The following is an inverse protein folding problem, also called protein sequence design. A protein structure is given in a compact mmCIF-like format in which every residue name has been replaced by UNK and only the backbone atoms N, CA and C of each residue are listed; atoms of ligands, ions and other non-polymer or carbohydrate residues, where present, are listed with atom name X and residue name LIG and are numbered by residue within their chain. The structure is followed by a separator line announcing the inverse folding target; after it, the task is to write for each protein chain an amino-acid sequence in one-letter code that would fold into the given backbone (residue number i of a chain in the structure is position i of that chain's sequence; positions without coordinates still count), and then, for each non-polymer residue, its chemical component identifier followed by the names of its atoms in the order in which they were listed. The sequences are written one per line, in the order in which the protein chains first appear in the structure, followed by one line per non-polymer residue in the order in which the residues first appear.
data_IF_522308670474
#
_entry.id   IF_522308670474
#
_cell.length_a   1.000
_cell.length_b   1.000
_cell.length_c   1.000
_cell.angle_alpha   90.00
_cell.angle_beta   90.00
_cell.angle_gamma   90.00
#
_symmetry.space_group_name_H-M   'P 1'
#
loop_
_entity.id
_entity.type
_entity.pdbx_description
1 polymer ?
2 non-polymer ?
3 water ?
#
# COMPACT_ATOMS: atom_id res chain seq x y z
N UNK A 47 10.99 19.21 12.76
CA UNK A 47 10.13 18.69 11.69
C UNK A 47 9.65 17.27 12.01
N UNK A 48 10.18 16.71 13.09
CA UNK A 48 9.60 15.53 13.72
C UNK A 48 8.55 16.04 14.72
N UNK A 49 7.47 15.30 14.93
CA UNK A 49 6.54 15.68 15.98
C UNK A 49 6.60 14.75 17.19
N UNK A 50 6.76 15.36 18.38
CA UNK A 50 6.85 14.62 19.62
C UNK A 50 5.52 14.72 20.34
N UNK A 51 4.85 15.85 20.15
CA UNK A 51 3.59 16.13 20.83
C UNK A 51 2.81 17.24 20.14
N UNK A 52 1.56 17.42 20.57
CA UNK A 52 0.71 18.45 20.00
C UNK A 52 0.60 19.67 20.90
N UNK A 53 -0.54 20.35 20.78
CA UNK A 53 -0.80 21.59 21.53
C UNK A 53 -0.88 21.32 23.03
N UNK A 54 0.11 21.81 23.78
CA UNK A 54 0.17 21.54 25.22
C UNK A 54 -0.87 22.31 26.02
N UNK A 55 -1.55 23.26 25.39
CA UNK A 55 -2.51 24.09 26.10
C UNK A 55 -3.94 23.59 25.90
N UNK A 56 -4.08 22.44 25.25
CA UNK A 56 -5.40 21.83 25.06
C UNK A 56 -5.42 20.41 25.59
N UNK A 57 -6.61 19.90 25.88
CA UNK A 57 -6.74 18.61 26.54
C UNK A 57 -7.02 17.47 25.56
N UNK A 58 -6.12 17.33 24.60
CA UNK A 58 -6.25 16.28 23.58
C UNK A 58 -4.94 15.51 23.54
N UNK A 59 -5.04 14.19 23.45
CA UNK A 59 -3.84 13.35 23.43
C UNK A 59 -4.06 12.27 22.39
N UNK A 60 -2.97 11.69 21.91
CA UNK A 60 -3.07 10.63 20.92
C UNK A 60 -2.50 9.34 21.49
N UNK A 61 -3.32 8.28 21.54
CA UNK A 61 -2.77 6.96 21.86
C UNK A 61 -2.32 6.34 20.56
N UNK A 62 -1.06 5.89 20.53
CA UNK A 62 -0.53 5.25 19.34
C UNK A 62 -0.03 3.83 19.68
N UNK A 63 -0.25 2.91 18.75
CA UNK A 63 0.12 1.51 18.93
C UNK A 63 1.04 1.06 17.80
N UNK A 64 2.26 0.62 18.14
CA UNK A 64 3.18 0.07 17.14
C UNK A 64 2.98 -1.45 17.03
N UNK A 65 2.95 -1.97 15.82
CA UNK A 65 2.91 -3.41 15.58
C UNK A 65 4.02 -3.83 14.61
N UNK A 66 4.99 -4.58 15.11
CA UNK A 66 6.09 -5.01 14.23
C UNK A 66 6.04 -6.52 13.99
N UNK A 67 5.26 -7.22 14.81
CA UNK A 67 5.14 -8.67 14.68
C UNK A 67 3.95 -9.16 15.49
N UNK A 68 3.51 -10.37 15.17
CA UNK A 68 2.53 -11.05 16.00
C UNK A 68 1.19 -11.35 15.36
N UNK A 69 0.47 -12.31 15.95
CA UNK A 69 -0.85 -12.68 15.45
C UNK A 69 -1.89 -12.91 16.55
N UNK A 70 -1.63 -12.42 17.77
CA UNK A 70 -2.51 -12.72 18.92
C UNK A 70 -3.04 -11.52 19.72
N UNK A 71 -2.22 -10.48 19.88
CA UNK A 71 -2.58 -9.40 20.81
C UNK A 71 -3.35 -8.24 20.20
N UNK A 72 -3.16 -7.98 18.90
CA UNK A 72 -3.77 -6.82 18.26
C UNK A 72 -5.29 -6.89 18.22
N UNK A 73 -5.84 -8.05 17.87
CA UNK A 73 -7.30 -8.16 17.76
C UNK A 73 -8.03 -7.89 19.09
N UNK A 74 -7.57 -8.51 20.21
CA UNK A 74 -8.22 -8.15 21.48
C UNK A 74 -8.08 -6.67 21.83
N UNK A 75 -6.93 -6.07 21.55
CA UNK A 75 -6.78 -4.62 21.74
C UNK A 75 -7.80 -3.85 20.90
N UNK A 76 -7.99 -4.29 19.66
CA UNK A 76 -8.98 -3.68 18.79
C UNK A 76 -10.40 -3.87 19.33
N UNK A 77 -10.68 -5.05 19.88
CA UNK A 77 -12.01 -5.29 20.48
C UNK A 77 -12.24 -4.39 21.67
N UNK A 78 -11.19 -4.15 22.45
CA UNK A 78 -11.29 -3.27 23.61
C UNK A 78 -11.58 -1.82 23.20
N UNK A 79 -10.85 -1.33 22.20
CA UNK A 79 -11.07 0.04 21.70
C UNK A 79 -12.49 0.22 21.19
N UNK A 80 -13.01 -0.79 20.51
CA UNK A 80 -14.37 -0.72 19.97
C UNK A 80 -15.38 -0.66 21.11
N UNK A 81 -15.18 -1.52 22.10
CA UNK A 81 -16.05 -1.65 23.27
C UNK A 81 -16.08 -0.39 24.13
N UNK A 82 -14.95 0.32 24.18
CA UNK A 82 -14.87 1.57 24.92
C UNK A 82 -15.16 2.78 24.02
N UNK A 83 -15.63 2.51 22.80
CA UNK A 83 -16.04 3.56 21.86
C UNK A 83 -14.88 4.45 21.33
N UNK A 84 -13.72 3.87 21.12
CA UNK A 84 -12.61 4.60 20.51
C UNK A 84 -12.44 4.17 19.05
N UNK A 85 -12.60 5.11 18.12
CA UNK A 85 -12.53 4.77 16.69
C UNK A 85 -11.45 5.58 15.97
N UNK A 86 -10.60 6.25 16.73
CA UNK A 86 -9.61 7.14 16.12
C UNK A 86 -8.25 7.08 16.80
N UNK A 87 -7.86 5.87 17.23
CA UNK A 87 -6.50 5.68 17.69
C UNK A 87 -5.59 5.66 16.45
N UNK A 88 -4.28 5.58 16.67
CA UNK A 88 -3.34 5.56 15.55
C UNK A 88 -2.45 4.32 15.69
N UNK A 89 -2.32 3.56 14.61
CA UNK A 89 -1.51 2.35 14.59
C UNK A 89 -0.38 2.50 13.60
N UNK A 90 0.86 2.28 14.04
CA UNK A 90 2.01 2.30 13.15
C UNK A 90 2.42 0.87 12.84
N UNK A 91 2.46 0.52 11.57
CA UNK A 91 2.56 -0.88 11.17
C UNK A 91 3.82 -1.10 10.37
N UNK A 92 4.51 -2.18 10.67
CA UNK A 92 5.59 -2.63 9.78
C UNK A 92 4.90 -3.29 8.59
N UNK A 93 5.28 -2.92 7.38
CA UNK A 93 4.57 -3.42 6.19
C UNK A 93 4.91 -4.88 5.89
N UNK A 94 6.05 -5.35 6.39
CA UNK A 94 6.39 -6.76 6.24
C UNK A 94 5.44 -7.58 7.10
N UNK A 95 5.14 -7.07 8.28
CA UNK A 95 4.13 -7.70 9.13
C UNK A 95 2.74 -7.63 8.48
N UNK A 96 2.38 -6.45 7.97
CA UNK A 96 1.03 -6.23 7.43
C UNK A 96 0.73 -7.15 6.25
N UNK A 97 1.72 -7.32 5.39
CA UNK A 97 1.61 -8.21 4.23
C UNK A 97 1.27 -9.65 4.65
N UNK A 98 1.76 -10.06 5.82
CA UNK A 98 1.55 -11.41 6.35
C UNK A 98 0.28 -11.53 7.18
N UNK A 99 -0.22 -10.40 7.69
CA UNK A 99 -1.43 -10.40 8.51
C UNK A 99 -2.50 -9.41 8.04
N UNK A 100 -2.96 -9.56 6.78
CA UNK A 100 -3.89 -8.56 6.25
C UNK A 100 -5.24 -8.61 6.96
N UNK A 101 -5.56 -9.72 7.61
CA UNK A 101 -6.81 -9.79 8.35
C UNK A 101 -6.80 -8.77 9.47
N UNK A 102 -5.67 -8.64 10.15
CA UNK A 102 -5.56 -7.66 11.24
C UNK A 102 -5.62 -6.23 10.69
N UNK A 103 -4.87 -5.95 9.63
CA UNK A 103 -4.93 -4.64 8.99
C UNK A 103 -6.36 -4.29 8.58
N UNK A 104 -7.07 -5.25 7.98
CA UNK A 104 -8.48 -5.08 7.59
C UNK A 104 -9.30 -4.59 8.77
N UNK A 105 -9.06 -5.17 9.92
CA UNK A 105 -9.86 -4.85 11.10
C UNK A 105 -9.57 -3.43 11.59
N UNK A 106 -8.30 -3.04 11.55
CA UNK A 106 -7.89 -1.69 11.96
C UNK A 106 -8.59 -0.66 11.06
N UNK A 107 -8.56 -0.90 9.76
CA UNK A 107 -9.20 -0.01 8.79
C UNK A 107 -10.72 0.04 9.03
N UNK A 108 -11.33 -1.12 9.22
CA UNK A 108 -12.77 -1.19 9.38
C UNK A 108 -13.27 -0.41 10.60
N UNK A 109 -12.48 -0.40 11.67
CA UNK A 109 -12.91 0.22 12.91
C UNK A 109 -12.69 1.73 12.91
N UNK A 110 -11.93 2.23 11.93
CA UNK A 110 -11.82 3.67 11.75
C UNK A 110 -10.49 4.30 12.10
N UNK A 111 -9.56 3.50 12.61
CA UNK A 111 -8.30 4.03 13.14
C UNK A 111 -7.39 4.55 12.04
N UNK A 112 -6.51 5.48 12.40
CA UNK A 112 -5.51 5.97 11.49
C UNK A 112 -4.33 5.00 11.44
N UNK A 113 -3.77 4.80 10.23
CA UNK A 113 -2.59 3.94 10.08
C UNK A 113 -1.36 4.70 9.60
N UNK A 114 -0.25 4.49 10.29
CA UNK A 114 1.00 5.09 9.87
C UNK A 114 1.97 3.99 9.48
N UNK A 115 3.03 4.37 8.77
CA UNK A 115 4.01 3.40 8.32
C UNK A 115 5.17 3.23 9.33
N UNK A 116 5.72 2.02 9.41
CA UNK A 116 7.01 1.83 10.11
C UNK A 116 8.02 1.22 9.14
N UNK A 117 7.91 1.59 7.87
CA UNK A 117 8.76 1.00 6.83
C UNK A 117 8.33 -0.42 6.50
N UNK A 118 9.13 -1.12 5.69
CA UNK A 118 8.79 -2.49 5.32
C UNK A 118 9.55 -3.45 6.19
N UNK A 119 10.87 -3.50 5.97
CA UNK A 119 11.77 -4.25 6.83
C UNK A 119 11.87 -3.60 8.21
N UNK A 120 11.95 -4.40 9.26
CA UNK A 120 12.14 -3.84 10.59
C UNK A 120 13.63 -3.73 10.93
N UNK A 121 14.36 -2.93 10.15
CA UNK A 121 15.73 -2.60 10.47
C UNK A 121 15.92 -1.08 10.49
N UNK A 122 16.81 -0.62 11.38
CA UNK A 122 17.04 0.79 11.62
C UNK A 122 17.48 1.57 10.38
N UNK A 123 16.85 2.71 10.16
CA UNK A 123 17.18 3.58 9.03
C UNK A 123 18.55 4.26 9.18
N UNK A 124 19.03 4.39 10.41
CA UNK A 124 20.33 5.00 10.69
C UNK A 124 21.48 4.12 10.20
N UNK A 125 21.19 2.84 9.99
CA UNK A 125 22.19 1.90 9.51
C UNK A 125 21.98 1.55 8.03
N UNK A 126 21.51 2.53 7.25
CA UNK A 126 21.18 2.29 5.84
C UNK A 126 21.57 3.48 4.97
N UNK A 127 21.91 3.19 3.71
CA UNK A 127 22.15 4.24 2.73
C UNK A 127 20.85 4.94 2.35
N UNK A 128 20.96 6.17 1.86
CA UNK A 128 19.81 6.95 1.41
C UNK A 128 18.82 6.21 0.50
N UNK A 129 19.33 5.60 -0.57
CA UNK A 129 18.48 4.88 -1.51
C UNK A 129 17.79 3.69 -0.86
N UNK A 130 18.47 3.01 0.05
CA UNK A 130 17.90 1.84 0.74
C UNK A 130 16.69 2.25 1.57
N UNK A 131 16.77 3.41 2.20
CA UNK A 131 15.67 3.96 3.00
C UNK A 131 14.48 4.32 2.13
N UNK A 132 14.73 5.06 1.05
CA UNK A 132 13.68 5.44 0.11
C UNK A 132 12.96 4.20 -0.43
N UNK A 133 13.73 3.19 -0.79
CA UNK A 133 13.17 1.95 -1.31
C UNK A 133 12.33 1.18 -0.28
N UNK A 134 12.76 1.22 0.98
CA UNK A 134 12.01 0.53 2.04
C UNK A 134 10.67 1.20 2.23
N UNK A 135 10.68 2.53 2.18
CA UNK A 135 9.47 3.33 2.35
C UNK A 135 8.52 3.13 1.17
N UNK A 136 9.07 3.06 -0.04
CA UNK A 136 8.26 2.84 -1.24
C UNK A 136 7.63 1.45 -1.26
N UNK A 137 8.43 0.44 -0.90
CA UNK A 137 7.91 -0.93 -0.80
C UNK A 137 6.77 -0.96 0.23
N UNK A 138 6.95 -0.25 1.33
CA UNK A 138 5.93 -0.24 2.37
C UNK A 138 4.62 0.40 1.88
N UNK A 139 4.72 1.56 1.22
CA UNK A 139 3.54 2.24 0.70
C UNK A 139 2.81 1.36 -0.32
N UNK A 140 3.58 0.61 -1.10
CA UNK A 140 3.02 -0.29 -2.09
C UNK A 140 2.14 -1.34 -1.41
N UNK A 141 2.67 -1.96 -0.36
CA UNK A 141 1.90 -2.93 0.42
C UNK A 141 0.67 -2.28 1.05
N UNK A 142 0.85 -1.12 1.66
CA UNK A 142 -0.29 -0.49 2.32
C UNK A 142 -1.44 -0.17 1.37
N UNK A 143 -1.11 0.24 0.15
CA UNK A 143 -2.13 0.52 -0.85
C UNK A 143 -2.87 -0.74 -1.25
N UNK A 144 -2.12 -1.83 -1.42
CA UNK A 144 -2.73 -3.11 -1.76
C UNK A 144 -3.61 -3.63 -0.63
N UNK A 145 -3.35 -3.21 0.60
CA UNK A 145 -4.20 -3.58 1.71
C UNK A 145 -5.35 -2.59 1.89
N UNK A 146 -5.44 -1.59 1.02
CA UNK A 146 -6.54 -0.63 1.08
C UNK A 146 -6.38 0.48 2.12
N UNK A 147 -5.16 0.69 2.58
CA UNK A 147 -4.89 1.74 3.55
C UNK A 147 -4.85 3.10 2.87
N UNK A 148 -5.57 4.08 3.43
CA UNK A 148 -5.52 5.45 2.95
C UNK A 148 -4.06 5.88 2.95
N UNK A 149 -3.66 6.66 1.94
CA UNK A 149 -2.25 6.93 1.70
C UNK A 149 -1.53 7.49 2.92
N UNK A 150 -0.36 6.92 3.20
CA UNK A 150 0.39 7.26 4.39
C UNK A 150 0.90 8.71 4.38
N UNK A 151 0.62 9.42 5.48
CA UNK A 151 1.21 10.72 5.71
C UNK A 151 2.22 10.66 6.86
N UNK A 152 2.12 9.61 7.68
CA UNK A 152 2.88 9.54 8.93
C UNK A 152 3.85 8.37 9.01
N UNK A 153 5.05 8.66 9.50
CA UNK A 153 6.10 7.66 9.59
C UNK A 153 6.67 7.56 11.00
N UNK A 154 6.75 6.34 11.51
CA UNK A 154 7.53 6.07 12.71
C UNK A 154 8.65 5.09 12.33
N UNK A 155 9.87 5.61 12.15
CA UNK A 155 11.00 4.81 11.68
C UNK A 155 11.28 3.63 12.61
N UNK A 156 11.64 2.47 12.05
CA UNK A 156 11.83 1.24 12.84
C UNK A 156 12.75 1.49 14.04
N UNK A 157 12.31 1.10 15.23
CA UNK A 157 13.04 1.30 16.50
C UNK A 157 13.08 2.74 16.99
N UNK A 158 12.52 3.66 16.21
CA UNK A 158 12.53 5.07 16.57
C UNK A 158 13.83 5.76 16.18
N UNK A 159 14.75 4.99 15.59
CA UNK A 159 16.04 5.52 15.19
C UNK A 159 15.96 6.32 13.89
N UNK A 160 16.37 7.58 13.95
CA UNK A 160 16.47 8.42 12.76
C UNK A 160 17.52 9.51 12.97
N UNK A 161 17.94 10.14 11.88
CA UNK A 161 18.87 11.26 11.94
C UNK A 161 18.45 12.34 10.95
N UNK A 162 19.42 13.12 10.47
CA UNK A 162 19.14 14.18 9.51
C UNK A 162 18.74 13.61 8.14
N UNK A 163 19.52 12.65 7.68
CA UNK A 163 19.26 11.98 6.42
C UNK A 163 17.83 11.48 6.32
N UNK A 164 17.44 10.69 7.32
CA UNK A 164 16.13 10.08 7.40
C UNK A 164 15.00 11.10 7.23
N UNK A 165 15.11 12.22 7.95
CA UNK A 165 14.07 13.25 7.94
C UNK A 165 13.88 13.88 6.56
N UNK A 166 14.99 14.17 5.88
CA UNK A 166 14.90 14.77 4.56
C UNK A 166 14.27 13.81 3.57
N UNK A 167 14.71 12.55 3.63
CA UNK A 167 14.10 11.50 2.83
C UNK A 167 12.61 11.45 3.09
N UNK A 168 12.24 11.33 4.36
CA UNK A 168 10.83 11.31 4.73
C UNK A 168 10.10 12.51 4.16
N UNK A 169 10.71 13.69 4.27
CA UNK A 169 10.12 14.90 3.70
C UNK A 169 10.02 14.79 2.17
N UNK A 170 11.05 14.21 1.56
CA UNK A 170 11.04 14.02 0.11
C UNK A 170 9.87 13.13 -0.32
N UNK A 171 9.49 12.19 0.54
CA UNK A 171 8.39 11.29 0.23
C UNK A 171 7.04 11.80 0.72
N UNK A 172 7.03 12.97 1.34
CA UNK A 172 5.77 13.57 1.78
C UNK A 172 5.34 13.18 3.19
N UNK A 173 6.24 12.52 3.92
CA UNK A 173 5.94 12.01 5.26
C UNK A 173 6.25 13.00 6.38
N UNK A 174 5.47 12.96 7.44
CA UNK A 174 5.84 13.58 8.72
C UNK A 174 6.38 12.49 9.64
N UNK A 175 7.55 12.70 10.23
CA UNK A 175 8.08 11.73 11.19
C UNK A 175 7.44 11.94 12.57
N UNK A 176 6.93 10.85 13.15
CA UNK A 176 6.22 10.93 14.43
C UNK A 176 7.00 10.18 15.51
N UNK A 177 7.26 10.85 16.62
CA UNK A 177 7.91 10.19 17.74
C UNK A 177 6.86 10.03 18.83
N UNK A 178 7.20 10.41 20.06
CA UNK A 178 6.25 10.35 21.18
C UNK A 178 6.76 11.19 22.34
N UNK A 179 5.88 11.46 23.31
CA UNK A 179 6.25 12.31 24.42
C UNK A 179 5.98 11.60 25.75
N UNK A 180 5.28 10.46 25.68
CA UNK A 180 4.87 9.73 26.88
C UNK A 180 4.96 8.23 26.59
N UNK A 181 6.05 7.61 27.06
CA UNK A 181 6.31 6.19 26.81
C UNK A 181 5.73 5.32 27.93
N UNK A 182 4.75 4.48 27.59
CA UNK A 182 4.12 3.60 28.57
C UNK A 182 5.06 2.52 29.05
N UNK A 183 6.11 2.25 28.27
CA UNK A 183 7.01 1.11 28.53
C UNK A 183 6.30 -0.23 28.56
N UNK A 184 5.14 -0.31 27.91
CA UNK A 184 4.36 -1.53 27.92
C UNK A 184 5.06 -2.75 27.28
N UNK A 185 6.03 -2.50 26.38
CA UNK A 185 6.79 -3.59 25.76
C UNK A 185 7.65 -4.34 26.78
N UNK A 186 7.92 -3.69 27.91
CA UNK A 186 8.68 -4.31 29.00
C UNK A 186 7.79 -5.21 29.86
N UNK A 187 6.48 -5.15 29.64
CA UNK A 187 5.52 -5.82 30.51
C UNK A 187 5.76 -5.65 32.02
N UNK A 188 5.76 -4.40 32.50
CA UNK A 188 6.19 -4.15 33.87
C UNK A 188 5.06 -4.35 34.86
N UNK A 189 3.92 -4.85 34.39
CA UNK A 189 2.73 -4.96 35.23
C UNK A 189 1.68 -3.93 34.82
N UNK A 190 0.41 -4.34 34.82
CA UNK A 190 -0.69 -3.43 34.45
C UNK A 190 -0.66 -2.11 35.23
N UNK A 191 -0.59 -2.20 36.56
CA UNK A 191 -0.53 -0.99 37.38
C UNK A 191 0.58 -0.03 36.97
N UNK A 192 1.73 -0.58 36.59
CA UNK A 192 2.88 0.23 36.20
C UNK A 192 2.68 0.91 34.83
N UNK A 193 2.07 0.18 33.91
CA UNK A 193 1.70 0.77 32.61
C UNK A 193 0.72 1.91 32.84
N UNK A 194 -0.31 1.64 33.62
CA UNK A 194 -1.32 2.67 33.91
C UNK A 194 -0.71 3.90 34.61
N UNK A 195 0.14 3.68 35.62
CA UNK A 195 0.65 4.83 36.38
C UNK A 195 1.69 5.61 35.57
N UNK A 196 2.52 4.90 34.79
CA UNK A 196 3.49 5.58 33.93
C UNK A 196 2.79 6.57 33.00
N UNK A 197 1.77 6.12 32.28
CA UNK A 197 1.07 7.02 31.37
C UNK A 197 0.30 8.08 32.14
N UNK A 198 -0.48 7.67 33.13
CA UNK A 198 -1.34 8.66 33.77
C UNK A 198 -0.62 9.66 34.70
N UNK A 199 0.44 9.24 35.40
CA UNK A 199 1.17 10.19 36.26
C UNK A 199 1.83 11.29 35.44
N UNK A 200 2.18 10.98 34.20
CA UNK A 200 2.92 11.90 33.36
C UNK A 200 2.06 12.56 32.29
N UNK A 201 0.76 12.30 32.33
CA UNK A 201 -0.13 12.71 31.25
C UNK A 201 -0.26 14.23 31.16
N UNK A 202 0.12 14.78 30.00
CA UNK A 202 -0.08 16.21 29.71
C UNK A 202 -0.91 16.34 28.45
N UNK A 203 -1.65 17.45 28.33
CA UNK A 203 -2.32 17.77 27.08
C UNK A 203 -1.33 17.84 25.93
N UNK A 204 -1.72 17.32 24.78
CA UNK A 204 -0.83 17.26 23.63
C UNK A 204 0.05 16.01 23.56
N UNK A 205 -0.02 15.16 24.58
CA UNK A 205 0.82 13.96 24.61
C UNK A 205 0.58 13.02 23.43
N UNK A 206 1.66 12.48 22.90
CA UNK A 206 1.57 11.31 22.04
C UNK A 206 2.10 10.15 22.86
N UNK A 207 1.22 9.19 23.15
CA UNK A 207 1.54 8.08 24.02
C UNK A 207 1.95 6.86 23.21
N UNK A 208 3.10 6.28 23.58
CA UNK A 208 3.57 5.06 22.92
C UNK A 208 3.08 3.80 23.63
N UNK A 209 2.31 2.99 22.92
CA UNK A 209 1.85 1.69 23.39
C UNK A 209 2.18 0.72 22.28
N UNK A 210 2.04 -0.59 22.55
CA UNK A 210 2.30 -1.60 21.54
C UNK A 210 1.11 -2.52 21.37
N UNK A 211 0.87 -2.99 20.15
CA UNK A 211 -0.14 -4.03 19.92
C UNK A 211 0.47 -5.25 19.25
N UNK A 212 1.81 -5.34 19.30
CA UNK A 212 2.50 -6.55 18.85
C UNK A 212 2.35 -7.65 19.89
N UNK A 213 2.83 -8.86 19.59
CA UNK A 213 2.71 -9.96 20.54
C UNK A 213 3.69 -9.84 21.72
N UNK A 214 4.50 -8.79 21.73
CA UNK A 214 5.33 -8.46 22.90
C UNK A 214 4.48 -7.84 24.00
N UNK A 215 3.32 -7.32 23.62
CA UNK A 215 2.47 -6.58 24.55
C UNK A 215 1.50 -7.50 25.27
N UNK A 216 1.97 -8.13 26.35
CA UNK A 216 1.17 -9.08 27.09
C UNK A 216 0.15 -8.44 28.03
N UNK A 217 0.35 -7.17 28.34
CA UNK A 217 -0.46 -6.52 29.40
C UNK A 217 -1.20 -5.27 28.91
N UNK A 218 -0.95 -4.87 27.66
CA UNK A 218 -1.49 -3.63 27.13
C UNK A 218 -3.02 -3.61 27.13
N UNK A 219 -3.62 -4.71 26.64
CA UNK A 219 -5.07 -4.82 26.60
C UNK A 219 -5.73 -4.71 27.98
N UNK A 220 -5.07 -5.27 29.00
CA UNK A 220 -5.56 -5.22 30.38
C UNK A 220 -5.49 -3.81 30.93
N UNK A 221 -4.47 -3.05 30.51
CA UNK A 221 -4.27 -1.69 31.00
C UNK A 221 -5.17 -0.71 30.28
N UNK A 222 -5.57 -1.06 29.06
CA UNK A 222 -6.26 -0.11 28.17
C UNK A 222 -7.60 0.48 28.69
N UNK A 223 -8.46 -0.34 29.31
CA UNK A 223 -9.67 0.31 29.83
C UNK A 223 -9.35 1.33 30.91
N UNK A 224 -8.30 1.06 31.70
CA UNK A 224 -7.95 1.95 32.80
C UNK A 224 -7.34 3.24 32.28
N UNK A 225 -6.53 3.12 31.22
CA UNK A 225 -5.97 4.28 30.53
C UNK A 225 -7.07 5.14 29.92
N UNK A 226 -8.04 4.51 29.27
CA UNK A 226 -9.11 5.25 28.59
C UNK A 226 -10.04 5.93 29.61
N UNK A 227 -10.24 5.28 30.75
CA UNK A 227 -11.04 5.86 31.83
C UNK A 227 -10.35 7.08 32.41
N UNK A 228 -9.06 6.96 32.67
CA UNK A 228 -8.27 8.09 33.15
C UNK A 228 -8.42 9.28 32.20
N UNK A 229 -8.39 9.01 30.90
CA UNK A 229 -8.51 10.07 29.91
C UNK A 229 -9.86 10.76 30.05
N UNK A 230 -10.93 9.98 29.97
CA UNK A 230 -12.28 10.54 30.03
C UNK A 230 -12.54 11.26 31.35
N UNK A 231 -12.22 10.62 32.47
CA UNK A 231 -12.58 11.19 33.78
C UNK A 231 -11.82 12.49 34.07
N UNK A 232 -10.64 12.64 33.47
CA UNK A 232 -9.90 13.89 33.66
C UNK A 232 -10.07 14.90 32.52
N UNK A 233 -11.04 14.66 31.65
CA UNK A 233 -11.40 15.62 30.62
C UNK A 233 -10.48 15.69 29.41
N UNK A 234 -9.70 14.64 29.17
CA UNK A 234 -8.89 14.60 27.96
C UNK A 234 -9.63 13.91 26.83
N UNK A 235 -9.37 14.33 25.60
CA UNK A 235 -9.98 13.71 24.43
C UNK A 235 -8.91 12.94 23.64
N UNK A 236 -9.19 11.69 23.31
CA UNK A 236 -8.27 10.90 22.48
C UNK A 236 -8.51 11.20 21.01
N UNK A 237 -7.50 11.69 20.30
CA UNK A 237 -7.64 11.93 18.87
C UNK A 237 -6.52 11.27 18.08
N UNK A 238 -6.70 11.15 16.77
CA UNK A 238 -5.65 10.52 15.96
C UNK A 238 -4.44 11.46 15.85
N UNK A 239 -3.29 10.93 15.42
CA UNK A 239 -2.09 11.75 15.31
C UNK A 239 -2.23 12.86 14.27
N UNK A 240 -2.96 12.57 13.20
CA UNK A 240 -3.20 13.57 12.15
C UNK A 240 -4.12 14.66 12.66
N UNK A 241 -5.13 14.28 13.44
CA UNK A 241 -6.01 15.25 14.08
C UNK A 241 -5.22 16.14 15.04
N UNK A 242 -4.29 15.52 15.77
CA UNK A 242 -3.47 16.25 16.75
C UNK A 242 -2.55 17.24 16.05
N UNK A 243 -1.91 16.80 14.98
CA UNK A 243 -1.02 17.67 14.19
C UNK A 243 -1.76 18.89 13.66
N UNK A 244 -2.93 18.67 13.07
CA UNK A 244 -3.68 19.76 12.47
C UNK A 244 -4.25 20.70 13.55
N UNK A 245 -4.36 20.21 14.78
CA UNK A 245 -4.89 20.99 15.89
C UNK A 245 -3.86 21.82 16.61
N UNK A 246 -2.62 21.85 16.09
CA UNK A 246 -1.55 22.58 16.76
C UNK A 246 -1.57 24.06 16.41
N UNK B 47 -18.56 0.49 -18.29
CA UNK B 47 -17.81 -0.55 -18.99
C UNK B 47 -16.55 -0.99 -18.22
N UNK B 48 -16.57 -2.24 -17.76
CA UNK B 48 -15.52 -2.80 -16.92
C UNK B 48 -15.26 -4.25 -17.36
N UNK B 49 -14.01 -4.70 -17.33
CA UNK B 49 -13.75 -6.09 -17.73
C UNK B 49 -12.88 -6.82 -16.71
N UNK B 50 -13.29 -8.05 -16.37
CA UNK B 50 -12.52 -8.90 -15.47
C UNK B 50 -11.90 -10.03 -16.28
N UNK B 51 -12.59 -10.42 -17.36
CA UNK B 51 -12.06 -11.44 -18.27
C UNK B 51 -12.85 -11.47 -19.56
N UNK B 52 -12.25 -12.00 -20.61
CA UNK B 52 -12.86 -11.99 -21.92
C UNK B 52 -13.65 -13.24 -22.28
N UNK B 53 -13.96 -13.37 -23.56
CA UNK B 53 -14.83 -14.44 -24.09
C UNK B 53 -14.17 -15.81 -24.02
N UNK B 54 -14.73 -16.65 -23.16
CA UNK B 54 -14.09 -17.89 -22.71
C UNK B 54 -14.05 -19.00 -23.76
N UNK B 55 -14.46 -18.67 -24.97
CA UNK B 55 -14.48 -19.62 -26.08
C UNK B 55 -13.07 -19.98 -26.57
N UNK B 56 -12.25 -18.96 -26.78
CA UNK B 56 -10.96 -19.12 -27.47
C UNK B 56 -9.77 -19.12 -26.52
N UNK B 57 -8.75 -19.91 -26.82
CA UNK B 57 -7.56 -19.99 -25.97
C UNK B 57 -6.65 -18.77 -26.14
N UNK B 58 -7.15 -17.64 -25.65
CA UNK B 58 -6.41 -16.38 -25.65
C UNK B 58 -6.46 -15.82 -24.23
N UNK B 59 -5.33 -15.33 -23.73
CA UNK B 59 -5.25 -14.67 -22.43
C UNK B 59 -4.46 -13.37 -22.53
N UNK B 60 -4.69 -12.48 -21.57
CA UNK B 60 -3.95 -11.22 -21.53
C UNK B 60 -3.07 -11.16 -20.28
N UNK B 61 -1.76 -11.04 -20.49
CA UNK B 61 -0.84 -10.82 -19.38
C UNK B 61 -0.74 -9.32 -19.15
N UNK B 62 -1.02 -8.88 -17.93
CA UNK B 62 -0.97 -7.46 -17.61
C UNK B 62 0.08 -7.20 -16.53
N UNK B 63 0.81 -6.11 -16.68
CA UNK B 63 1.86 -5.77 -15.72
C UNK B 63 1.57 -4.40 -15.10
N UNK B 64 1.46 -4.36 -13.77
CA UNK B 64 1.24 -3.09 -13.04
C UNK B 64 2.61 -2.55 -12.67
N UNK B 65 2.86 -1.26 -12.92
CA UNK B 65 4.07 -0.60 -12.40
C UNK B 65 3.72 0.66 -11.62
N UNK B 66 3.97 0.66 -10.31
CA UNK B 66 3.67 1.83 -9.49
C UNK B 66 4.92 2.48 -8.89
N UNK B 67 6.04 1.76 -8.87
CA UNK B 67 7.30 2.32 -8.38
C UNK B 67 8.48 1.47 -8.87
N UNK B 68 9.68 2.05 -8.90
CA UNK B 68 10.86 1.26 -9.18
C UNK B 68 11.71 1.68 -10.37
N UNK B 69 12.99 1.32 -10.31
CA UNK B 69 13.90 1.63 -11.41
C UNK B 69 14.73 0.42 -11.83
N UNK B 70 14.39 -0.76 -11.32
CA UNK B 70 15.22 -1.94 -11.50
C UNK B 70 14.58 -3.13 -12.22
N UNK B 71 13.31 -3.39 -11.93
CA UNK B 71 12.70 -4.66 -12.33
C UNK B 71 12.03 -4.65 -13.70
N UNK B 72 11.53 -3.50 -14.11
CA UNK B 72 10.78 -3.38 -15.36
C UNK B 72 11.62 -3.64 -16.63
N UNK B 73 12.82 -3.10 -16.68
CA UNK B 73 13.62 -3.25 -17.91
C UNK B 73 13.97 -4.72 -18.21
N UNK B 74 14.43 -5.49 -17.19
CA UNK B 74 14.66 -6.91 -17.50
C UNK B 74 13.39 -7.65 -17.91
N UNK B 75 12.22 -7.24 -17.42
CA UNK B 75 10.98 -7.90 -17.82
C UNK B 75 10.71 -7.60 -19.27
N UNK B 76 10.92 -6.35 -19.65
CA UNK B 76 10.77 -5.92 -21.03
C UNK B 76 11.75 -6.65 -21.97
N UNK B 77 12.96 -6.89 -21.49
CA UNK B 77 13.94 -7.64 -22.29
C UNK B 77 13.51 -9.10 -22.46
N UNK B 78 13.03 -9.71 -21.38
CA UNK B 78 12.54 -11.09 -21.42
C UNK B 78 11.42 -11.21 -22.44
N UNK B 79 10.45 -10.31 -22.38
CA UNK B 79 9.36 -10.30 -23.34
C UNK B 79 9.86 -10.16 -24.78
N UNK B 80 10.80 -9.24 -25.00
CA UNK B 80 11.26 -8.95 -26.35
C UNK B 80 11.99 -10.14 -26.97
N UNK B 81 12.75 -10.87 -26.17
CA UNK B 81 13.52 -11.95 -26.75
C UNK B 81 12.71 -13.23 -26.92
N UNK B 82 11.46 -13.21 -26.46
CA UNK B 82 10.53 -14.30 -26.75
C UNK B 82 9.42 -13.82 -27.68
N UNK B 83 9.68 -12.71 -28.35
CA UNK B 83 8.75 -12.15 -29.33
C UNK B 83 7.35 -11.77 -28.81
N UNK B 84 7.23 -11.49 -27.52
CA UNK B 84 5.97 -10.95 -26.99
C UNK B 84 5.96 -9.42 -27.16
N UNK B 85 5.16 -8.91 -28.09
CA UNK B 85 5.13 -7.47 -28.37
C UNK B 85 3.78 -6.85 -28.06
N UNK B 86 2.89 -7.62 -27.43
CA UNK B 86 1.52 -7.17 -27.20
C UNK B 86 1.03 -7.49 -25.78
N UNK B 87 1.89 -7.32 -24.79
CA UNK B 87 1.43 -7.37 -23.39
C UNK B 87 0.80 -6.03 -23.03
N UNK B 88 0.19 -5.94 -21.84
CA UNK B 88 -0.44 -4.68 -21.42
C UNK B 88 0.22 -4.22 -20.14
N UNK B 89 0.69 -2.96 -20.14
CA UNK B 89 1.33 -2.38 -18.95
C UNK B 89 0.44 -1.31 -18.36
N UNK B 90 0.08 -1.47 -17.08
CA UNK B 90 -0.67 -0.43 -16.39
C UNK B 90 0.27 0.40 -15.52
N UNK B 91 0.29 1.70 -15.77
CA UNK B 91 1.33 2.58 -15.23
C UNK B 91 0.75 3.68 -14.35
N UNK B 92 1.29 3.78 -13.14
CA UNK B 92 1.00 4.90 -12.26
C UNK B 92 1.67 6.11 -12.86
N UNK B 93 0.94 7.20 -13.03
CA UNK B 93 1.50 8.35 -13.73
C UNK B 93 2.55 9.08 -12.90
N UNK B 94 2.44 9.02 -11.58
CA UNK B 94 3.49 9.62 -10.74
C UNK B 94 4.82 8.91 -10.98
N UNK B 95 4.75 7.59 -11.16
CA UNK B 95 5.95 6.85 -11.51
C UNK B 95 6.38 7.19 -12.94
N UNK B 96 5.41 7.23 -13.85
CA UNK B 96 5.71 7.44 -15.27
C UNK B 96 6.45 8.76 -15.56
N UNK B 97 6.03 9.85 -14.93
CA UNK B 97 6.69 11.14 -15.18
C UNK B 97 8.10 11.16 -14.62
N UNK B 98 8.42 10.23 -13.74
CA UNK B 98 9.75 10.13 -13.14
C UNK B 98 10.65 9.12 -13.86
N UNK B 99 10.08 8.38 -14.81
CA UNK B 99 10.87 7.39 -15.57
C UNK B 99 10.47 7.37 -17.03
N UNK B 100 10.56 8.53 -17.72
CA UNK B 100 10.05 8.54 -19.09
C UNK B 100 10.85 7.67 -20.05
N UNK B 101 12.11 7.36 -19.72
CA UNK B 101 12.89 6.46 -20.56
C UNK B 101 12.30 5.04 -20.50
N UNK B 102 11.76 4.65 -19.34
CA UNK B 102 11.17 3.32 -19.21
C UNK B 102 9.85 3.27 -20.00
N UNK B 103 9.08 4.36 -19.93
CA UNK B 103 7.82 4.46 -20.66
C UNK B 103 8.05 4.39 -22.18
N UNK B 104 9.08 5.10 -22.64
CA UNK B 104 9.42 5.10 -24.06
C UNK B 104 9.78 3.68 -24.52
N UNK B 105 10.48 2.93 -23.66
CA UNK B 105 10.85 1.55 -23.99
C UNK B 105 9.62 0.64 -24.13
N UNK B 106 8.66 0.82 -23.22
CA UNK B 106 7.41 0.06 -23.28
C UNK B 106 6.66 0.35 -24.58
N UNK B 107 6.57 1.63 -24.94
CA UNK B 107 5.88 2.05 -26.16
C UNK B 107 6.57 1.47 -27.40
N UNK B 108 7.88 1.72 -27.49
CA UNK B 108 8.69 1.29 -28.63
C UNK B 108 8.61 -0.23 -28.86
N UNK B 109 8.52 -1.00 -27.78
CA UNK B 109 8.44 -2.45 -27.90
C UNK B 109 7.08 -2.92 -28.41
N UNK B 110 6.09 -2.02 -28.42
CA UNK B 110 4.79 -2.34 -28.99
C UNK B 110 3.66 -2.63 -28.02
N UNK B 111 3.97 -2.66 -26.72
CA UNK B 111 2.94 -3.03 -25.75
C UNK B 111 1.86 -1.97 -25.58
N UNK B 112 0.67 -2.39 -25.15
CA UNK B 112 -0.39 -1.45 -24.84
C UNK B 112 -0.16 -0.86 -23.44
N UNK B 113 -0.47 0.43 -23.31
CA UNK B 113 -0.33 1.13 -22.04
C UNK B 113 -1.71 1.49 -21.53
N UNK B 114 -2.00 1.14 -20.28
CA UNK B 114 -3.20 1.63 -19.62
C UNK B 114 -2.82 2.56 -18.48
N UNK B 115 -3.74 3.45 -18.09
CA UNK B 115 -3.49 4.32 -16.96
C UNK B 115 -3.79 3.59 -15.66
N UNK B 116 -3.03 3.91 -14.61
CA UNK B 116 -3.33 3.41 -13.27
C UNK B 116 -3.56 4.58 -12.30
N UNK B 117 -4.07 5.70 -12.82
CA UNK B 117 -4.17 6.90 -12.00
C UNK B 117 -2.82 7.60 -11.84
N UNK B 118 -2.74 8.59 -10.95
CA UNK B 118 -1.49 9.33 -10.75
C UNK B 118 -0.76 8.79 -9.52
N UNK B 119 -1.37 8.99 -8.36
CA UNK B 119 -0.84 8.43 -7.13
C UNK B 119 -1.27 6.97 -6.96
N UNK B 120 -0.39 6.15 -6.39
CA UNK B 120 -0.75 4.76 -6.13
C UNK B 120 -1.46 4.65 -4.79
N UNK B 121 -2.73 5.01 -4.78
CA UNK B 121 -3.51 4.97 -3.55
C UNK B 121 -4.91 4.47 -3.86
N UNK B 122 -5.51 3.75 -2.93
CA UNK B 122 -6.82 3.14 -3.18
C UNK B 122 -7.89 4.20 -3.42
N UNK B 123 -8.52 4.15 -4.59
CA UNK B 123 -9.64 5.03 -4.88
C UNK B 123 -10.84 4.85 -3.92
N UNK B 124 -11.00 3.68 -3.34
CA UNK B 124 -12.11 3.54 -2.39
C UNK B 124 -11.82 4.20 -1.04
N UNK B 125 -10.62 4.76 -0.89
CA UNK B 125 -10.29 5.55 0.30
C UNK B 125 -10.41 7.05 0.05
N UNK B 126 -10.71 7.43 -1.19
CA UNK B 126 -10.74 8.83 -1.59
C UNK B 126 -12.17 9.33 -1.82
N UNK B 127 -12.35 10.64 -1.69
CA UNK B 127 -13.59 11.31 -2.10
C UNK B 127 -13.65 11.37 -3.61
N UNK B 128 -14.86 11.52 -4.15
CA UNK B 128 -15.05 11.61 -5.60
C UNK B 128 -14.23 12.72 -6.27
N UNK B 129 -14.11 13.88 -5.62
CA UNK B 129 -13.36 15.00 -6.20
C UNK B 129 -11.86 14.65 -6.29
N UNK B 130 -11.37 13.90 -5.31
CA UNK B 130 -9.97 13.47 -5.30
C UNK B 130 -9.70 12.43 -6.40
N UNK B 131 -10.63 11.49 -6.56
CA UNK B 131 -10.51 10.48 -7.62
C UNK B 131 -10.43 11.16 -8.97
N UNK B 132 -11.32 12.14 -9.19
CA UNK B 132 -11.32 12.86 -10.46
C UNK B 132 -10.02 13.64 -10.64
N UNK B 133 -9.53 14.27 -9.57
CA UNK B 133 -8.30 15.06 -9.69
C UNK B 133 -7.17 14.12 -10.05
N UNK B 134 -7.16 12.94 -9.44
CA UNK B 134 -6.08 11.98 -9.67
C UNK B 134 -6.06 11.49 -11.13
N UNK B 135 -7.23 11.18 -11.68
CA UNK B 135 -7.32 10.73 -13.06
C UNK B 135 -6.94 11.82 -14.08
N UNK B 136 -7.31 13.06 -13.80
CA UNK B 136 -6.97 14.16 -14.69
C UNK B 136 -5.47 14.47 -14.63
N UNK B 137 -4.87 14.38 -13.44
CA UNK B 137 -3.43 14.54 -13.33
C UNK B 137 -2.73 13.47 -14.19
N UNK B 138 -3.20 12.22 -14.10
CA UNK B 138 -2.61 11.13 -14.88
C UNK B 138 -2.73 11.38 -16.39
N UNK B 139 -3.91 11.82 -16.81
CA UNK B 139 -4.18 12.13 -18.21
C UNK B 139 -3.18 13.18 -18.71
N UNK B 140 -2.96 14.21 -17.90
CA UNK B 140 -2.00 15.26 -18.26
C UNK B 140 -0.58 14.69 -18.40
N UNK B 141 -0.19 13.84 -17.46
CA UNK B 141 1.15 13.21 -17.55
C UNK B 141 1.32 12.43 -18.84
N UNK B 142 0.34 11.60 -19.19
CA UNK B 142 0.49 10.76 -20.37
C UNK B 142 0.46 11.56 -21.66
N UNK B 143 -0.34 12.61 -21.69
CA UNK B 143 -0.36 13.54 -22.82
C UNK B 143 1.02 14.15 -23.03
N UNK B 144 1.61 14.65 -21.93
CA UNK B 144 2.96 15.22 -21.96
C UNK B 144 4.00 14.20 -22.40
N UNK B 145 3.77 12.92 -22.09
CA UNK B 145 4.72 11.89 -22.51
C UNK B 145 4.44 11.43 -23.93
N UNK B 146 3.42 11.98 -24.56
CA UNK B 146 3.12 11.63 -25.94
C UNK B 146 2.28 10.38 -26.13
N UNK B 147 1.69 9.87 -25.04
CA UNK B 147 0.74 8.76 -25.15
C UNK B 147 -0.70 9.26 -24.92
N UNK B 148 -1.38 9.58 -26.03
CA UNK B 148 -2.70 10.19 -25.97
C UNK B 148 -3.82 9.20 -26.24
N UNK B 149 -3.46 7.98 -26.64
CA UNK B 149 -4.47 7.02 -27.04
C UNK B 149 -4.84 6.03 -25.95
N UNK B 150 -4.90 6.48 -24.69
CA UNK B 150 -5.20 5.54 -23.60
C UNK B 150 -6.70 5.22 -23.52
N UNK B 151 -7.03 3.93 -23.52
CA UNK B 151 -8.40 3.46 -23.58
C UNK B 151 -8.74 2.66 -22.33
N UNK B 152 -7.71 2.25 -21.60
CA UNK B 152 -7.86 1.36 -20.46
C UNK B 152 -7.41 2.00 -19.16
N UNK B 153 -8.20 1.79 -18.10
CA UNK B 153 -7.82 2.25 -16.77
C UNK B 153 -7.87 1.10 -15.78
N UNK B 154 -6.78 0.90 -15.04
CA UNK B 154 -6.85 0.03 -13.86
C UNK B 154 -6.64 0.90 -12.62
N UNK B 155 -7.72 1.15 -11.87
CA UNK B 155 -7.57 1.94 -10.64
C UNK B 155 -6.57 1.23 -9.74
N UNK B 156 -5.77 1.99 -8.97
CA UNK B 156 -4.71 1.40 -8.16
C UNK B 156 -5.17 0.18 -7.35
N UNK B 157 -4.49 -0.95 -7.54
CA UNK B 157 -4.78 -2.20 -6.85
C UNK B 157 -6.16 -2.78 -7.10
N UNK B 158 -6.82 -2.32 -8.18
CA UNK B 158 -8.11 -2.85 -8.55
C UNK B 158 -9.29 -2.39 -7.73
N UNK B 159 -9.05 -1.47 -6.79
CA UNK B 159 -10.12 -0.93 -5.92
C UNK B 159 -10.91 0.17 -6.62
N UNK B 160 -12.23 0.02 -6.72
CA UNK B 160 -13.02 1.07 -7.35
C UNK B 160 -14.51 1.01 -6.97
N UNK B 161 -15.23 2.09 -7.27
CA UNK B 161 -16.66 2.18 -7.01
C UNK B 161 -17.38 2.78 -8.21
N UNK B 162 -18.68 3.02 -8.08
CA UNK B 162 -19.46 3.56 -9.20
C UNK B 162 -19.03 4.96 -9.60
N UNK B 163 -18.66 5.78 -8.62
CA UNK B 163 -18.16 7.11 -8.91
C UNK B 163 -16.91 7.03 -9.78
N UNK B 164 -16.03 6.07 -9.47
CA UNK B 164 -14.85 5.83 -10.31
C UNK B 164 -15.26 5.47 -11.75
N UNK B 165 -16.20 4.54 -11.90
CA UNK B 165 -16.70 4.16 -13.22
C UNK B 165 -17.28 5.33 -13.99
N UNK B 166 -18.00 6.21 -13.27
CA UNK B 166 -18.62 7.34 -13.93
C UNK B 166 -17.55 8.31 -14.46
N UNK B 167 -16.51 8.53 -13.66
CA UNK B 167 -15.41 9.37 -14.14
C UNK B 167 -14.65 8.70 -15.27
N UNK B 168 -14.36 7.41 -15.11
CA UNK B 168 -13.68 6.65 -16.16
C UNK B 168 -14.44 6.77 -17.49
N UNK B 169 -15.74 6.54 -17.43
CA UNK B 169 -16.58 6.66 -18.61
C UNK B 169 -16.44 8.03 -19.28
N UNK B 170 -16.54 9.09 -18.49
CA UNK B 170 -16.46 10.45 -19.05
C UNK B 170 -15.11 10.71 -19.72
N UNK B 171 -14.09 9.95 -19.31
CA UNK B 171 -12.77 10.10 -19.88
C UNK B 171 -12.56 9.11 -21.02
N UNK B 172 -13.58 8.30 -21.29
CA UNK B 172 -13.50 7.30 -22.34
C UNK B 172 -12.63 6.10 -22.02
N UNK B 173 -12.56 5.72 -20.74
CA UNK B 173 -11.77 4.56 -20.32
C UNK B 173 -12.65 3.34 -20.04
N UNK B 174 -12.15 2.17 -20.44
CA UNK B 174 -12.67 0.92 -19.90
C UNK B 174 -11.86 0.57 -18.66
N UNK B 175 -12.56 0.18 -17.59
CA UNK B 175 -11.92 -0.23 -16.35
C UNK B 175 -11.54 -1.71 -16.41
N UNK B 176 -10.29 -2.03 -16.09
CA UNK B 176 -9.78 -3.37 -16.29
C UNK B 176 -9.35 -3.96 -14.96
N UNK B 177 -10.05 -5.00 -14.50
CA UNK B 177 -9.68 -5.69 -13.27
C UNK B 177 -8.92 -6.95 -13.74
N UNK B 178 -9.19 -8.11 -13.17
CA UNK B 178 -8.50 -9.33 -13.62
C UNK B 178 -9.26 -10.58 -13.20
N UNK B 179 -8.80 -11.75 -13.63
CA UNK B 179 -9.50 -12.98 -13.27
C UNK B 179 -8.51 -14.06 -12.83
N UNK B 180 -7.24 -13.66 -12.76
CA UNK B 180 -6.17 -14.57 -12.41
C UNK B 180 -5.08 -13.74 -11.79
N UNK B 181 -4.85 -13.95 -10.49
CA UNK B 181 -3.86 -13.15 -9.78
C UNK B 181 -2.65 -13.99 -9.43
N UNK B 182 -1.50 -13.65 -9.99
CA UNK B 182 -0.27 -14.39 -9.76
C UNK B 182 0.20 -14.23 -8.32
N UNK B 183 -0.30 -13.17 -7.67
CA UNK B 183 0.22 -12.71 -6.39
C UNK B 183 1.74 -12.60 -6.31
N UNK B 184 2.34 -12.16 -7.42
CA UNK B 184 3.79 -12.11 -7.54
C UNK B 184 4.41 -11.03 -6.64
N UNK B 185 3.61 -10.03 -6.24
CA UNK B 185 4.12 -8.97 -5.37
C UNK B 185 4.41 -9.46 -3.97
N UNK B 186 3.92 -10.65 -3.63
CA UNK B 186 4.24 -11.26 -2.33
C UNK B 186 5.48 -12.14 -2.42
N UNK B 187 6.04 -12.24 -3.62
CA UNK B 187 7.25 -13.06 -3.85
C UNK B 187 7.19 -14.46 -3.20
N UNK B 188 6.17 -15.26 -3.60
CA UNK B 188 5.87 -16.54 -2.94
C UNK B 188 6.75 -17.67 -3.46
N UNK B 189 7.67 -17.37 -4.37
CA UNK B 189 8.54 -18.37 -4.97
C UNK B 189 8.26 -18.44 -6.45
N UNK B 190 9.31 -18.60 -7.26
CA UNK B 190 9.18 -18.62 -8.72
C UNK B 190 8.18 -19.66 -9.22
N UNK B 191 8.37 -20.91 -8.81
CA UNK B 191 7.50 -21.98 -9.29
C UNK B 191 6.06 -21.80 -8.82
N UNK B 192 5.90 -21.24 -7.62
CA UNK B 192 4.58 -20.95 -7.05
C UNK B 192 3.85 -19.91 -7.89
N UNK B 193 4.57 -18.87 -8.32
CA UNK B 193 3.99 -17.88 -9.24
C UNK B 193 3.54 -18.59 -10.50
N UNK B 194 4.42 -19.43 -11.04
CA UNK B 194 4.07 -20.18 -12.25
C UNK B 194 2.83 -21.06 -12.05
N UNK B 195 2.77 -21.81 -10.96
CA UNK B 195 1.64 -22.73 -10.77
C UNK B 195 0.35 -21.97 -10.45
N UNK B 196 0.45 -20.92 -9.67
CA UNK B 196 -0.73 -20.11 -9.32
C UNK B 196 -1.42 -19.62 -10.58
N UNK B 197 -0.63 -19.14 -11.54
CA UNK B 197 -1.19 -18.69 -12.81
C UNK B 197 -1.63 -19.84 -13.70
N UNK B 198 -0.72 -20.77 -14.00
CA UNK B 198 -1.00 -21.78 -15.03
C UNK B 198 -2.02 -22.85 -14.60
N UNK B 199 -2.02 -23.22 -13.33
CA UNK B 199 -3.02 -24.18 -12.86
C UNK B 199 -4.43 -23.61 -12.76
N UNK B 200 -4.58 -22.30 -12.98
CA UNK B 200 -5.88 -21.65 -12.78
C UNK B 200 -6.22 -20.80 -13.99
N UNK B 201 -5.67 -21.20 -15.13
CA UNK B 201 -5.83 -20.44 -16.35
C UNK B 201 -6.93 -21.01 -17.25
N UNK B 202 -7.83 -20.16 -17.72
CA UNK B 202 -8.82 -20.55 -18.72
C UNK B 202 -8.77 -19.53 -19.84
N UNK B 203 -9.32 -19.89 -20.99
CA UNK B 203 -9.47 -18.95 -22.09
C UNK B 203 -10.12 -17.65 -21.68
N UNK B 204 -9.52 -16.53 -22.09
CA UNK B 204 -10.08 -15.21 -21.80
C UNK B 204 -9.58 -14.61 -20.49
N UNK B 205 -8.79 -15.37 -19.73
CA UNK B 205 -8.28 -14.88 -18.45
C UNK B 205 -7.46 -13.60 -18.62
N UNK B 206 -7.66 -12.64 -17.70
CA UNK B 206 -6.76 -11.52 -17.55
C UNK B 206 -5.89 -11.78 -16.34
N UNK B 207 -4.57 -11.86 -16.56
CA UNK B 207 -3.65 -12.23 -15.51
C UNK B 207 -2.96 -11.00 -14.93
N UNK B 208 -2.99 -10.85 -13.61
CA UNK B 208 -2.27 -9.77 -12.94
C UNK B 208 -0.86 -10.18 -12.57
N UNK B 209 0.11 -9.48 -13.17
CA UNK B 209 1.52 -9.61 -12.81
C UNK B 209 2.06 -8.20 -12.51
N UNK B 210 3.23 -8.13 -11.89
CA UNK B 210 3.80 -6.82 -11.54
C UNK B 210 5.18 -6.63 -12.18
N UNK B 211 5.46 -5.39 -12.59
CA UNK B 211 6.82 -5.06 -13.04
C UNK B 211 7.40 -3.91 -12.20
N UNK B 212 6.78 -3.63 -11.05
CA UNK B 212 7.31 -2.65 -10.12
C UNK B 212 8.50 -3.29 -9.40
N UNK B 213 9.17 -2.54 -8.55
CA UNK B 213 10.33 -3.09 -7.86
C UNK B 213 9.94 -3.99 -6.67
N UNK B 214 8.64 -4.19 -6.47
CA UNK B 214 8.18 -5.20 -5.52
C UNK B 214 8.28 -6.60 -6.11
N UNK B 215 8.41 -6.67 -7.44
CA UNK B 215 8.38 -7.94 -8.14
C UNK B 215 9.78 -8.53 -8.32
N UNK B 216 10.28 -9.22 -7.31
CA UNK B 216 11.64 -9.76 -7.32
C UNK B 216 11.76 -11.08 -8.10
N UNK B 217 10.63 -11.75 -8.32
CA UNK B 217 10.66 -13.09 -8.90
C UNK B 217 9.96 -13.18 -10.24
N UNK B 218 9.36 -12.06 -10.67
CA UNK B 218 8.49 -12.11 -11.83
C UNK B 218 9.25 -12.37 -13.14
N UNK B 219 10.44 -11.80 -13.25
CA UNK B 219 11.21 -11.99 -14.47
C UNK B 219 11.63 -13.46 -14.64
N UNK B 220 11.97 -14.11 -13.53
CA UNK B 220 12.35 -15.52 -13.56
C UNK B 220 11.19 -16.46 -13.90
N UNK B 221 9.98 -16.12 -13.42
CA UNK B 221 8.81 -16.94 -13.65
C UNK B 221 8.31 -16.78 -15.08
N UNK B 222 8.60 -15.63 -15.65
CA UNK B 222 7.98 -15.26 -16.93
C UNK B 222 8.26 -16.24 -18.09
N UNK B 223 9.53 -16.68 -18.27
CA UNK B 223 9.75 -17.60 -19.39
C UNK B 223 9.03 -18.92 -19.19
N UNK B 224 8.91 -19.36 -17.94
CA UNK B 224 8.17 -20.57 -17.60
C UNK B 224 6.67 -20.42 -17.88
N UNK B 225 6.11 -19.28 -17.46
CA UNK B 225 4.73 -18.95 -17.76
C UNK B 225 4.45 -18.97 -19.25
N UNK B 226 5.37 -18.44 -20.04
CA UNK B 226 5.17 -18.39 -21.49
C UNK B 226 5.22 -19.81 -22.08
N UNK B 227 6.04 -20.67 -21.46
CA UNK B 227 6.12 -22.07 -21.89
C UNK B 227 4.84 -22.83 -21.58
N UNK B 228 4.22 -22.54 -20.43
CA UNK B 228 2.94 -23.15 -20.08
C UNK B 228 1.90 -22.77 -21.12
N UNK B 229 1.94 -21.52 -21.55
CA UNK B 229 1.03 -21.04 -22.60
C UNK B 229 1.23 -21.83 -23.89
N UNK B 230 2.49 -21.94 -24.31
CA UNK B 230 2.82 -22.68 -25.52
C UNK B 230 2.37 -24.14 -25.39
N UNK B 231 2.69 -24.78 -24.28
CA UNK B 231 2.34 -26.19 -24.09
C UNK B 231 0.83 -26.44 -24.18
N UNK B 232 0.02 -25.47 -23.73
CA UNK B 232 -1.42 -25.67 -23.66
C UNK B 232 -2.15 -25.02 -24.84
N UNK B 233 -1.41 -24.40 -25.74
CA UNK B 233 -2.02 -23.80 -26.91
C UNK B 233 -2.62 -22.41 -26.76
N UNK B 234 -2.29 -21.71 -25.67
CA UNK B 234 -2.80 -20.34 -25.47
C UNK B 234 -1.96 -19.28 -26.18
N UNK B 235 -2.63 -18.30 -26.78
CA UNK B 235 -1.99 -17.12 -27.34
C UNK B 235 -2.12 -15.93 -26.37
N UNK B 236 -1.03 -15.18 -26.18
CA UNK B 236 -1.07 -13.97 -25.35
C UNK B 236 -1.44 -12.78 -26.23
N UNK B 237 -2.48 -12.05 -25.83
CA UNK B 237 -2.90 -10.85 -26.56
C UNK B 237 -3.05 -9.67 -25.60
N UNK B 238 -3.19 -8.47 -26.15
CA UNK B 238 -3.36 -7.29 -25.31
C UNK B 238 -4.81 -7.22 -24.82
N UNK B 239 -5.04 -6.45 -23.76
CA UNK B 239 -6.40 -6.34 -23.22
C UNK B 239 -7.36 -5.78 -24.26
N UNK B 240 -6.90 -4.80 -25.03
CA UNK B 240 -7.75 -4.22 -26.07
C UNK B 240 -8.03 -5.22 -27.20
N UNK B 241 -7.07 -6.09 -27.49
CA UNK B 241 -7.33 -7.17 -28.44
C UNK B 241 -8.37 -8.12 -27.83
N UNK B 242 -8.19 -8.45 -26.56
CA UNK B 242 -9.15 -9.27 -25.84
C UNK B 242 -10.55 -8.66 -25.84
N UNK B 243 -10.65 -7.35 -25.60
CA UNK B 243 -11.93 -6.65 -25.59
C UNK B 243 -12.62 -6.68 -26.96
N UNK B 244 -11.88 -6.35 -28.01
CA UNK B 244 -12.42 -6.35 -29.36
C UNK B 244 -12.88 -7.75 -29.80
N UNK B 245 -12.10 -8.77 -29.47
CA UNK B 245 -12.42 -10.15 -29.84
C UNK B 245 -13.71 -10.69 -29.21
N UNK B 246 -14.09 -10.22 -28.03
CA UNK B 246 -15.35 -10.65 -27.41
C UNK B 246 -16.53 -9.83 -27.94
#
# INVERSE_FOLDING_TARGET
MFFFFITSKRNFKHISLIVILSLFTAWLLFLKTYSHESAFSTATGPKVIYKGDTSKKQVAFTFDISWGDKKAIPILDTLKERDIKNATFFLSAAWAERHPDVVERIIKDGHEIGSMGYNYTSYTSLETNEIRRDLLRAQDVFTKLGVKQIKLLRPPSGDFNKATLKIAESLGYTVVHWSNNSNDWKNPGVNKIVSTVSNNLKGGDIVLLHASDSALQTNKALPLLLQKLKSDGYEQISVSQLISNTSTKSKDVQ
MFFFFITSKRNFKHISLIVILSLFTAWLLFLKTYSHESAFSTATGPKVIYKGDTSKKQVAFTFDISWGDKKAIPILDTLKERDIKNATFFLSAAWAERHPDVVERIIKDGHEIGSMGYNYTSYTSLETNEIRRDLLRAQDVFTKLGVKQIKLLRPPSGDFNKATLKIAESLGYTVVHWSNNSNDWKNPGVNKIVSTVSNNLKGGDIVLLHASDSALQTNKALPLLLQKLKSDGYEQISVSQLISNTSTKSKDVQ
#
